data_IF_147368461615
#
_entry.id   IF_147368461615
#
_cell.length_a   1.000
_cell.length_b   1.000
_cell.length_c   1.000
_cell.angle_alpha   90.00
_cell.angle_beta   90.00
_cell.angle_gamma   90.00
#
_symmetry.space_group_name_H-M   'P 1'
#
loop_
_entity.id
_entity.type
_entity.pdbx_description
1 polymer ?
#
# COMPACT_ATOMS: atom_id res chain seq x y z
N UNK A 1 6.58 5.26 -29.99
CA UNK A 1 5.18 4.36 -30.28
C UNK A 1 5.25 3.39 -29.44
N UNK A 2 4.99 2.66 -28.74
CA UNK A 2 4.56 0.98 -28.08
C UNK A 2 4.24 0.54 -29.35
N UNK A 3 4.48 -0.94 -30.00
CA UNK A 3 3.56 -2.09 -30.95
C UNK A 3 2.94 -2.51 -30.01
N UNK A 4 1.36 -2.01 -30.57
CA UNK A 4 0.51 -2.86 -29.85
C UNK A 4 0.06 -4.02 -31.00
N UNK A 5 1.46 -4.50 -31.50
CA UNK A 5 0.76 -6.40 -32.14
C UNK A 5 1.56 -7.25 -31.38
N UNK A 6 2.74 -6.52 -30.56
CA UNK A 6 3.83 -7.62 -29.63
C UNK A 6 3.69 -7.18 -28.10
N UNK A 7 2.80 -7.38 -27.40
CA UNK A 7 2.91 -6.79 -26.33
C UNK A 7 3.96 -7.73 -25.45
N UNK A 8 5.04 -6.90 -24.71
CA UNK A 8 6.15 -7.46 -23.84
C UNK A 8 6.15 -8.87 -23.81
N UNK A 9 6.77 -10.08 -24.06
CA UNK A 9 6.27 -10.99 -23.58
C UNK A 9 6.74 -10.95 -22.43
N UNK A 10 6.35 -11.28 -21.21
CA UNK A 10 7.02 -11.85 -19.92
C UNK A 10 7.59 -12.74 -19.85
N UNK A 11 8.80 -12.37 -20.20
CA UNK A 11 9.76 -13.79 -19.78
C UNK A 11 9.31 -14.55 -18.19
N UNK A 12 9.05 -15.29 -18.50
CA UNK A 12 8.37 -16.43 -18.02
C UNK A 12 6.82 -16.62 -17.70
N UNK A 13 6.84 -18.47 -17.48
CA UNK A 13 5.36 -18.59 -17.06
C UNK A 13 4.79 -18.28 -16.14
N UNK A 14 3.57 -17.30 -16.56
CA UNK A 14 2.32 -16.92 -15.38
C UNK A 14 2.36 -18.16 -14.21
N UNK A 15 2.51 -17.95 -13.11
CA UNK A 15 2.00 -18.71 -11.86
C UNK A 15 0.85 -19.02 -11.95
N UNK A 16 0.72 -20.53 -12.10
CA UNK A 16 -0.78 -21.01 -11.46
C UNK A 16 -1.16 -20.13 -10.31
N UNK A 17 -2.81 -20.34 -10.28
CA UNK A 17 -3.25 -19.96 -8.96
C UNK A 17 -3.11 -21.10 -7.68
N UNK A 18 -2.77 -21.63 -7.84
CA UNK A 18 -2.17 -22.81 -7.14
C UNK A 18 -0.69 -22.75 -6.57
N UNK A 19 -0.01 -21.88 -7.53
CA UNK A 19 1.73 -21.68 -7.15
C UNK A 19 1.22 -20.39 -6.62
N UNK A 20 0.44 -19.59 -6.51
CA UNK A 20 0.51 -18.66 -6.01
C UNK A 20 -0.34 -18.38 -4.67
N UNK A 21 -1.20 -19.64 -4.50
CA UNK A 21 -1.75 -19.99 -3.27
C UNK A 21 -0.88 -20.26 -2.08
N UNK A 22 -0.27 -21.20 -2.97
CA UNK A 22 1.26 -22.02 -1.76
C UNK A 22 2.46 -20.74 -1.52
N UNK A 23 2.79 -20.01 -2.16
CA UNK A 23 3.73 -18.66 -2.38
C UNK A 23 2.84 -17.58 -0.56
N UNK A 24 1.68 -17.46 -1.40
CA UNK A 24 0.95 -17.52 0.31
C UNK A 24 1.44 -18.27 1.30
N UNK A 25 0.91 -18.74 0.78
CA UNK A 25 0.86 -19.77 2.66
C UNK A 25 2.16 -19.40 3.41
N UNK A 26 3.04 -19.78 2.24
CA UNK A 26 4.74 -19.85 3.01
C UNK A 26 5.10 -18.09 3.22
N UNK A 27 5.00 -17.53 2.68
CA UNK A 27 4.75 -15.98 3.09
C UNK A 27 4.33 -15.46 4.33
N UNK A 28 3.20 -16.10 4.66
CA UNK A 28 2.25 -15.80 6.00
C UNK A 28 2.82 -16.65 7.26
N UNK A 29 3.52 -17.84 6.83
CA UNK A 29 3.82 -19.08 7.79
C UNK A 29 5.19 -18.16 8.21
N UNK A 30 5.99 -17.55 7.37
CA UNK A 30 7.15 -16.83 7.38
C UNK A 30 6.62 -15.43 8.28
N UNK A 31 6.19 -14.85 8.58
CA UNK A 31 5.52 -14.31 8.84
C UNK A 31 5.43 -14.07 10.12
N UNK A 32 4.22 -15.33 10.44
CA UNK A 32 4.40 -16.12 11.94
C UNK A 32 5.30 -16.21 12.80
N UNK A 33 6.32 -16.95 12.07
CA UNK A 33 7.61 -16.95 12.54
C UNK A 33 8.35 -16.11 13.08
N UNK A 34 8.29 -15.14 12.59
CA UNK A 34 9.04 -13.56 12.76
C UNK A 34 8.35 -12.77 14.04
N UNK A 35 6.91 -12.86 14.03
CA UNK A 35 6.00 -12.69 15.30
C UNK A 35 6.12 -13.53 16.45
N UNK A 36 6.34 -14.78 16.33
CA UNK A 36 6.24 -15.87 17.56
C UNK A 36 7.64 -15.77 18.06
N UNK A 37 9.01 -15.34 16.86
CA UNK A 37 10.41 -15.20 17.89
C UNK A 37 10.37 -13.77 17.92
N UNK A 38 9.18 -12.88 18.53
CA UNK A 38 9.63 -11.33 18.59
C UNK A 38 10.41 -10.46 17.62
N UNK A 39 10.70 -11.18 16.98
CA UNK A 39 11.91 -10.26 15.36
C UNK A 39 11.25 -9.23 15.28
N UNK A 40 9.56 -8.65 14.89
CA UNK A 40 9.16 -7.76 15.00
C UNK A 40 7.96 -7.90 15.40
N UNK A 41 6.99 -6.30 15.93
CA UNK A 41 5.20 -6.24 16.27
C UNK A 41 4.65 -5.72 15.04
N UNK A 42 3.67 -6.43 14.83
CA UNK A 42 2.87 -6.00 14.63
C UNK A 42 1.41 -5.23 14.90
N UNK A 43 0.46 -4.34 14.37
CA UNK A 43 -0.42 -3.65 14.92
C UNK A 43 -1.29 -4.38 15.24
N UNK A 44 -2.19 -3.98 15.90
CA UNK A 44 -3.48 -4.99 16.57
C UNK A 44 -4.53 -4.41 15.62
N UNK A 45 -5.21 -5.33 14.77
CA UNK A 45 -6.58 -4.69 14.32
C UNK A 45 -7.68 -3.92 15.26
N UNK A 46 -8.06 -2.93 15.34
CA UNK A 46 -9.10 -2.61 16.10
C UNK A 46 -10.40 -2.53 15.34
N UNK A 47 -11.61 -2.66 16.06
CA UNK A 47 -12.94 -2.58 15.48
C UNK A 47 -13.15 -1.43 14.40
N UNK A 48 -12.87 -0.23 14.48
CA UNK A 48 -12.81 0.44 13.52
C UNK A 48 -12.05 0.26 12.18
N UNK A 49 -11.45 -0.43 12.30
CA UNK A 49 -10.56 -0.87 11.39
C UNK A 49 -11.10 -2.19 10.22
N UNK A 50 -11.59 -2.70 11.35
CA UNK A 50 -12.64 -3.70 10.83
C UNK A 50 -13.98 -3.21 10.01
N UNK A 51 -14.60 -1.92 10.87
CA UNK A 51 -15.62 -1.37 9.99
C UNK A 51 -15.10 -0.65 9.17
N UNK A 52 -13.68 -0.19 8.72
CA UNK A 52 -13.56 0.97 7.60
C UNK A 52 -13.19 0.07 6.60
N UNK A 53 -13.03 -1.39 6.85
CA UNK A 53 -12.55 -2.25 5.76
C UNK A 53 -13.76 -2.75 5.22
N UNK A 54 -14.87 -3.13 6.02
CA UNK A 54 -16.36 -3.21 5.60
C UNK A 54 -16.74 -2.65 4.85
N UNK A 55 -16.82 -0.56 5.15
CA UNK A 55 -17.18 -0.26 4.40
C UNK A 55 -16.35 0.22 2.98
N UNK A 56 -15.14 0.29 2.80
CA UNK A 56 -13.81 -0.11 1.67
C UNK A 56 -14.66 -0.71 1.17
N UNK A 57 -15.08 -2.44 1.39
CA UNK A 57 -15.43 -3.43 0.31
C UNK A 57 -16.64 -2.80 -0.53
N UNK A 58 -17.47 -2.32 0.34
CA UNK A 58 -18.70 -1.98 -0.59
C UNK A 58 -18.78 -1.24 -1.53
N UNK A 59 -17.95 -0.06 -1.27
CA UNK A 59 -17.46 1.38 -1.90
C UNK A 59 -16.48 0.69 -3.00
N UNK A 60 -15.99 -0.23 -2.78
CA UNK A 60 -15.17 -0.83 -3.90
C UNK A 60 -16.36 -1.78 -4.78
N UNK A 61 -16.87 -2.29 -4.33
CA UNK A 61 -17.82 -3.80 -4.85
C UNK A 61 -18.78 -2.35 -5.79
N UNK A 62 -18.68 -1.11 -5.59
CA UNK A 62 -20.09 -0.30 -6.19
C UNK A 62 -19.24 0.35 -7.53
N UNK A 63 -18.56 1.26 -6.82
CA UNK A 63 -17.49 1.58 -8.00
C UNK A 63 -16.86 0.46 -9.54
N UNK A 64 -16.80 -1.07 -8.99
CA UNK A 64 -16.22 -2.01 -10.08
C UNK A 64 -17.30 -1.77 -11.74
N UNK A 65 -18.27 -1.66 -11.92
CA UNK A 65 -19.03 -1.23 -12.76
C UNK A 65 -18.42 -0.27 -13.92
N UNK A 66 -18.14 1.03 -12.92
CA UNK A 66 -17.13 1.91 -13.61
C UNK A 66 -15.93 1.66 -13.71
N UNK A 67 -15.12 0.83 -13.44
CA UNK A 67 -13.83 0.73 -13.48
C UNK A 67 -13.54 -0.51 -14.65
N UNK A 68 -14.43 -1.47 -14.71
CA UNK A 68 -14.79 -2.43 -16.24
C UNK A 68 -15.26 -1.44 -17.44
N UNK A 69 -16.02 -0.72 -17.26
CA UNK A 69 -16.64 0.14 -18.31
C UNK A 69 -15.34 0.76 -19.00
N UNK A 70 -14.33 1.42 -18.15
CA UNK A 70 -13.29 2.42 -18.70
C UNK A 70 -12.05 1.73 -18.61
N UNK A 71 -12.15 0.06 -18.61
CA UNK A 71 -10.95 -0.90 -18.87
C UNK A 71 -11.74 -1.08 -20.44
N UNK A 72 -12.55 -1.15 -20.56
CA UNK A 72 -13.10 -1.52 -22.34
C UNK A 72 -13.20 -0.69 -22.75
N UNK A 73 -13.29 0.47 -22.30
CA UNK A 73 -12.91 1.95 -23.10
C UNK A 73 -11.68 1.79 -23.75
N UNK A 74 -10.27 1.70 -23.21
CA UNK A 74 -9.47 1.69 -23.48
C UNK A 74 -8.82 3.13 -23.09
N UNK A 75 -9.54 3.92 -23.11
CA UNK A 75 -9.45 5.31 -22.43
C UNK A 75 -8.71 5.36 -21.05
N UNK A 76 -7.33 6.07 -21.33
CA UNK A 76 -7.32 7.06 -19.87
C UNK A 76 -7.71 8.20 -19.45
N UNK A 77 -7.97 8.56 -18.54
CA UNK A 77 -8.62 9.73 -18.21
C UNK A 77 -7.87 10.52 -17.09
N UNK A 78 -7.40 11.74 -18.13
CA UNK A 78 -6.55 12.43 -17.22
C UNK A 78 -7.41 13.56 -16.04
N UNK A 79 -7.08 12.78 -14.42
CA UNK A 79 -7.52 13.63 -13.66
C UNK A 79 -7.02 14.78 -13.56
N UNK A 80 -8.01 15.58 -13.32
CA UNK A 80 -7.91 17.01 -13.01
C UNK A 80 -7.26 17.67 -11.74
N UNK A 81 -5.76 17.97 -11.80
CA UNK A 81 -5.02 18.51 -10.86
C UNK A 81 -5.15 19.60 -10.16
N UNK A 82 -5.58 19.64 -9.23
CA UNK A 82 -5.02 21.54 -8.69
C UNK A 82 -3.83 21.68 -8.37
N UNK A 83 -2.73 21.26 -8.53
CA UNK A 83 -1.12 21.37 -8.43
C UNK A 83 -0.45 20.83 -10.12
N UNK A 84 0.70 21.50 -10.66
CA UNK A 84 1.47 21.06 -11.61
C UNK A 84 2.34 19.56 -10.88
N UNK A 85 1.32 18.79 -11.29
CA UNK A 85 2.00 16.76 -11.05
C UNK A 85 2.35 16.68 -12.77
N UNK A 86 3.18 15.44 -12.10
CA UNK A 86 3.89 15.03 -13.18
C UNK A 86 2.68 14.40 -14.37
N UNK A 87 3.01 14.27 -15.72
CA UNK A 87 1.92 13.87 -16.00
C UNK A 87 1.65 12.14 -15.91
N UNK A 88 2.20 11.10 -15.39
CA UNK A 88 2.21 9.93 -15.15
C UNK A 88 1.67 9.48 -14.00
N UNK A 89 1.44 10.81 -13.25
CA UNK A 89 0.28 11.40 -11.71
C UNK A 89 -0.84 11.65 -11.90
N UNK A 90 -0.85 11.74 -13.05
CA UNK A 90 -2.56 12.68 -13.22
C UNK A 90 -3.04 11.60 -14.43
N UNK A 91 -2.59 10.39 -14.48
CA UNK A 91 -3.61 8.89 -15.33
C UNK A 91 -4.48 8.30 -14.23
N UNK A 92 -5.11 7.67 -14.59
CA UNK A 92 -6.04 6.74 -13.25
C UNK A 92 -5.57 5.39 -13.67
N UNK A 93 -5.27 4.91 -12.73
CA UNK A 93 -5.30 3.75 -12.62
C UNK A 93 -5.88 2.29 -12.61
N UNK A 94 -5.43 1.43 -12.65
CA UNK A 94 -6.84 0.07 -13.11
C UNK A 94 -8.04 0.27 -12.12
N UNK A 95 -7.37 -0.13 -10.88
CA UNK A 95 -9.15 0.61 -9.71
C UNK A 95 -8.92 1.51 -9.16
N UNK A 96 -8.80 2.61 -9.91
CA UNK A 96 -8.85 4.02 -8.82
C UNK A 96 -9.41 4.97 -10.19
N UNK A 97 -11.10 5.44 -9.77
CA UNK A 97 -11.52 6.11 -10.45
C UNK A 97 -11.08 7.55 -10.75
N UNK A 98 -10.33 8.12 -9.46
CA UNK A 98 -9.68 9.63 -9.39
C UNK A 98 -8.57 9.85 -9.46
N UNK A 99 -7.78 7.98 -9.92
CA UNK A 99 -6.13 8.40 -9.44
C UNK A 99 -5.72 8.76 -8.12
N UNK A 100 -4.88 9.21 -8.11
CA UNK A 100 -4.57 9.52 -6.21
C UNK A 100 -4.75 10.55 -6.09
N UNK A 101 -5.72 11.52 -6.57
CA UNK A 101 -6.07 12.86 -6.42
C UNK A 101 -7.76 12.85 -6.37
N UNK A 102 -7.81 12.41 -4.69
CA UNK A 102 -9.40 12.16 -3.97
C UNK A 102 -9.19 11.69 -3.06
N UNK A 103 -9.46 12.22 -1.89
CA UNK A 103 -9.46 11.45 -0.80
C UNK A 103 -10.52 10.29 -0.61
N UNK A 104 -11.50 10.17 -1.22
CA UNK A 104 -11.88 9.12 -1.69
C UNK A 104 -11.08 7.92 -2.30
N UNK A 105 -10.43 7.73 -3.34
CA UNK A 105 -9.08 6.87 -3.63
C UNK A 105 -8.62 6.54 -2.82
N UNK A 106 -7.96 7.92 -1.63
CA UNK A 106 -7.10 7.18 -0.60
C UNK A 106 -7.61 6.41 0.32
N UNK A 107 -9.00 6.57 1.36
CA UNK A 107 -9.62 5.74 1.55
C UNK A 107 -9.79 4.34 1.13
N UNK A 108 -9.92 3.84 -0.26
CA UNK A 108 -10.26 2.74 -0.87
C UNK A 108 -8.64 1.87 -1.15
N UNK A 109 -8.21 2.92 -1.34
CA UNK A 109 -6.76 2.24 -1.69
C UNK A 109 -5.99 1.09 -0.71
N UNK A 110 -6.05 1.19 0.49
CA UNK A 110 -5.94 -0.46 1.28
C UNK A 110 -6.40 -1.64 1.21
N UNK A 111 -7.67 -1.26 1.06
CA UNK A 111 -8.69 -2.42 0.33
C UNK A 111 -8.43 -2.96 -0.73
N UNK A 112 -8.57 -1.72 -1.99
CA UNK A 112 -7.85 -2.41 -3.10
C UNK A 112 -6.83 -3.40 -3.16
N UNK A 113 -5.50 -2.60 -2.70
CA UNK A 113 -4.24 -2.91 -2.62
C UNK A 113 -4.35 -4.68 -1.97
N UNK A 114 -5.07 -4.71 -0.42
CA UNK A 114 -4.74 -6.00 0.15
C UNK A 114 -5.80 -7.03 -0.79
N UNK A 115 -7.09 -6.45 -1.48
CA UNK A 115 -7.96 -7.64 -2.56
C UNK A 115 -6.39 -7.78 -3.77
N UNK A 116 -5.83 -7.28 -4.18
CA UNK A 116 -4.94 -7.10 -5.15
C UNK A 116 -3.84 -8.26 -5.19
N UNK A 117 -3.51 -7.91 -3.78
CA UNK A 117 -2.20 -9.35 -3.46
C UNK A 117 -3.25 -10.29 -2.39
N UNK A 118 -4.41 -10.29 -2.49
CA UNK A 118 -5.01 -11.56 -1.52
C UNK A 118 -4.87 -11.49 -0.07
N UNK A 119 -5.02 -10.64 0.94
CA UNK A 119 -4.67 -10.62 1.89
C UNK A 119 -3.59 -10.58 2.49
N UNK A 120 -1.87 -10.07 1.60
CA UNK A 120 -0.86 -10.54 2.37
C UNK A 120 -0.50 -9.17 1.43
N UNK A 121 -1.18 -8.01 1.03
CA UNK A 121 0.45 -6.27 1.07
C UNK A 121 0.40 -6.50 2.01
N UNK A 122 -0.18 -6.59 3.19
CA UNK A 122 0.65 -5.38 4.59
C UNK A 122 2.04 -6.26 4.97
N UNK A 123 1.46 -7.90 5.03
CA UNK A 123 2.74 -8.57 5.04
C UNK A 123 3.94 -8.35 4.31
N UNK A 124 3.79 -8.44 3.26
CA UNK A 124 4.98 -8.16 2.33
C UNK A 124 5.34 -6.72 2.64
N UNK A 125 4.63 -5.25 3.03
CA UNK A 125 5.48 -3.88 3.52
C UNK A 125 6.06 -4.89 4.71
N UNK A 126 5.69 -5.25 5.87
CA UNK A 126 6.35 -5.32 6.71
C UNK A 126 7.75 -6.33 6.63
N UNK A 127 7.52 -6.97 5.38
CA UNK A 127 8.63 -7.77 5.52
C UNK A 127 10.13 -6.79 4.80
N UNK A 128 9.74 -5.54 3.73
CA UNK A 128 10.88 -4.32 3.98
C UNK A 128 11.16 -4.22 5.23
N UNK A 129 11.07 -4.04 6.44
CA UNK A 129 11.42 -4.00 8.00
C UNK A 129 12.95 -4.77 8.47
N UNK A 130 12.66 -5.90 7.42
CA UNK A 130 13.48 -7.06 8.10
C UNK A 130 15.14 -6.34 8.01
N UNK A 131 15.24 -5.96 6.50
CA UNK A 131 16.38 -5.39 6.94
C UNK A 131 17.17 -4.41 7.82
N UNK A 132 16.02 -3.00 7.83
CA UNK A 132 15.90 -2.09 8.87
C UNK A 132 15.90 -2.24 10.17
N UNK A 133 15.54 -3.45 10.47
CA UNK A 133 15.83 -4.13 12.02
C UNK A 133 17.27 -4.43 12.35
N UNK A 134 17.71 -5.26 11.14
CA UNK A 134 19.23 -6.12 11.24
C UNK A 134 20.14 -4.70 11.48
N UNK A 135 19.45 -4.04 10.42
CA UNK A 135 20.78 -2.79 10.76
C UNK A 135 20.50 -1.61 11.93
N UNK A 136 19.41 -1.53 12.51
CA UNK A 136 19.10 -0.48 13.82
C UNK A 136 19.79 -2.13 15.10
N UNK A 137 19.47 -2.62 14.72
CA UNK A 137 20.00 -3.76 16.22
C UNK A 137 21.63 -3.97 16.29
N UNK A 138 22.12 -3.91 14.63
CA UNK A 138 23.40 -3.24 14.65
C UNK A 138 24.48 -1.90 15.23
N UNK A 139 23.08 -0.92 15.35
CA UNK A 139 24.09 -0.06 14.72
C UNK A 139 22.90 1.10 15.99
N UNK A 140 23.37 1.46 17.47
CA UNK A 140 22.43 2.15 18.85
C UNK A 140 22.11 3.66 18.19
N UNK A 141 22.96 4.27 17.04
CA UNK A 141 22.33 5.41 17.06
C UNK A 141 20.84 5.74 16.73
N UNK A 142 20.48 7.15 17.02
CA UNK A 142 19.69 7.68 16.95
C UNK A 142 18.88 7.88 14.96
N UNK A 143 18.65 7.07 14.38
CA UNK A 143 18.54 7.09 13.02
C UNK A 143 17.25 7.92 12.95
N UNK A 144 17.57 8.96 11.94
CA UNK A 144 16.05 9.41 10.87
C UNK A 144 15.50 8.63 9.83
N UNK A 145 14.59 8.13 9.40
CA UNK A 145 13.74 7.27 8.51
C UNK A 145 13.35 8.41 7.28
N UNK A 146 13.24 7.98 6.39
CA UNK A 146 12.68 9.42 5.19
C UNK A 146 12.02 8.13 4.52
N UNK A 147 10.55 8.14 4.62
CA UNK A 147 9.80 6.81 3.58
C UNK A 147 8.98 8.10 2.40
N UNK A 148 9.33 7.47 1.16
CA UNK A 148 8.74 8.14 0.30
C UNK A 148 7.75 7.56 -0.82
N UNK A 149 6.83 8.26 -0.80
CA UNK A 149 5.71 7.69 -1.18
C UNK A 149 4.93 6.29 -0.22
N UNK A 150 4.53 7.58 0.89
CA UNK A 150 4.33 6.97 2.28
C UNK A 150 2.65 6.47 1.95
N UNK A 151 2.38 7.08 0.88
CA UNK A 151 0.63 6.66 0.95
C UNK A 151 -0.32 6.86 2.18
N UNK A 152 -1.10 6.29 2.05
CA UNK A 152 -2.03 6.63 3.45
C UNK A 152 -1.18 5.96 5.20
N UNK A 153 0.23 6.02 4.79
CA UNK A 153 0.85 5.70 5.90
C UNK A 153 0.52 3.95 6.31
N UNK A 154 0.47 3.55 6.01
CA UNK A 154 -0.03 1.96 6.10
C UNK A 154 1.49 1.55 6.73
N UNK A 155 2.64 1.47 6.40
CA UNK A 155 3.22 0.89 7.06
C UNK A 155 4.16 1.77 8.03
N UNK A 156 4.34 2.94 8.87
CA UNK A 156 4.02 4.00 9.25
C UNK A 156 3.79 3.15 10.96
N UNK A 157 2.83 2.72 10.77
CA UNK A 157 2.36 2.16 12.00
C UNK A 157 3.27 1.33 12.32
N UNK A 158 4.03 0.21 11.97
CA UNK A 158 4.56 -1.01 11.49
C UNK A 158 6.16 -0.16 12.31
N UNK A 159 6.03 0.43 11.61
CA UNK A 159 7.93 1.50 11.90
C UNK A 159 7.44 1.82 13.54
N UNK A 160 6.59 2.81 13.96
CA UNK A 160 6.66 3.04 15.24
C UNK A 160 6.84 2.46 16.24
N UNK A 161 6.03 0.96 15.82
CA UNK A 161 5.83 -0.07 16.76
C UNK A 161 6.96 -0.66 17.26
N UNK A 162 7.74 -0.90 16.21
CA UNK A 162 9.42 -1.22 15.82
C UNK A 162 10.41 -0.63 16.20
N UNK A 163 10.22 0.62 16.17
CA UNK A 163 11.65 1.62 16.21
C UNK A 163 11.39 3.03 16.92
N UNK A 164 11.10 2.82 18.53
CA UNK A 164 10.45 3.55 18.72
C UNK A 164 11.26 5.16 19.23
N UNK A 165 12.50 4.99 18.71
CA UNK A 165 13.74 6.47 19.06
C UNK A 165 13.72 6.53 17.56
N UNK A 166 12.94 6.84 16.82
CA UNK A 166 13.48 6.66 15.15
C UNK A 166 12.52 7.95 14.48
N UNK A 167 13.23 9.26 14.41
CA UNK A 167 12.24 10.00 13.35
C UNK A 167 11.96 9.42 12.09
N UNK A 168 10.95 9.47 11.91
CA UNK A 168 10.35 9.45 10.58
C UNK A 168 9.32 10.80 9.85
N UNK A 169 10.05 11.34 8.90
CA UNK A 169 9.77 11.62 7.90
C UNK A 169 9.03 10.65 6.43
N UNK A 170 7.87 11.36 6.43
CA UNK A 170 6.73 10.95 5.80
C UNK A 170 6.37 11.78 4.74
N UNK A 171 6.90 10.96 2.95
CA UNK A 171 6.37 11.95 1.87
C UNK A 171 5.97 11.51 0.55
N UNK A 172 4.74 12.14 0.40
CA UNK A 172 3.88 11.36 -0.96
C UNK A 172 3.31 12.75 -1.78
N UNK A 173 3.76 12.48 -2.94
CA UNK A 173 3.28 13.61 -4.21
C UNK A 173 1.63 14.21 -3.57
N UNK A 174 0.98 12.84 -3.35
CA UNK A 174 -1.03 13.34 -3.28
C UNK A 174 -0.96 13.53 -1.92
N UNK A 175 -1.62 15.13 -1.79
CA UNK A 175 -1.73 15.81 -0.47
C UNK A 175 -3.07 14.85 -0.02
N UNK A 176 -3.77 14.23 -0.15
CA UNK A 176 -5.43 13.46 -0.51
C UNK A 176 -4.49 12.15 0.49
N UNK A 177 -4.00 11.76 -0.06
CA UNK A 177 -3.10 10.24 0.63
C UNK A 177 -2.47 10.89 2.18
N UNK A 178 -1.29 11.93 2.04
CA UNK A 178 -0.84 12.47 3.12
C UNK A 178 -1.65 13.36 4.58
N UNK A 179 -2.93 13.50 3.68
CA UNK A 179 -4.28 13.89 4.80
C UNK A 179 -4.60 12.81 5.47
N UNK A 180 -5.34 11.52 4.82
CA UNK A 180 -5.10 10.42 5.44
C UNK A 180 -4.60 9.88 6.53
N UNK A 181 -3.17 9.74 5.85
CA UNK A 181 -1.91 9.16 6.61
C UNK A 181 -1.96 9.95 7.97
N UNK A 182 -2.15 11.61 7.93
CA UNK A 182 -1.99 12.02 8.73
C UNK A 182 -3.06 12.02 10.32
N UNK A 183 -4.64 12.12 9.50
CA UNK A 183 -5.57 11.50 10.34
C UNK A 183 -5.16 10.10 10.91
N UNK A 184 -4.82 9.16 10.83
CA UNK A 184 -4.71 7.71 11.05
C UNK A 184 -3.70 7.91 11.64
N UNK A 185 -2.10 8.41 11.65
CA UNK A 185 -1.08 8.23 12.48
C UNK A 185 -1.52 9.66 13.72
N UNK A 186 -2.28 10.27 13.82
CA UNK A 186 -2.56 11.31 15.20
C UNK A 186 -2.30 10.78 16.15
N UNK A 187 -2.15 9.32 16.50
CA UNK A 187 -2.25 8.39 17.81
C UNK A 187 -0.44 8.25 18.34
N UNK A 188 0.19 8.89 17.64
CA UNK A 188 1.71 9.18 17.56
C UNK A 188 1.90 10.53 17.52
N UNK A 189 2.87 10.63 18.69
CA UNK A 189 2.64 12.54 18.93
C UNK A 189 4.04 12.88 18.49
N UNK A 190 5.20 12.18 17.75
CA UNK A 190 6.04 12.47 17.06
C UNK A 190 6.14 12.30 15.61
N UNK A 191 4.77 12.74 14.78
CA UNK A 191 5.07 12.89 13.17
C UNK A 191 4.32 13.75 12.65
#
# INVERSE_FOLDING_TARGET
>A
KIDKTNPPSFYGKMPSGKQMFFEMIKLLNEERKLINSKFYKIPKTQLKDLLSAAKGSFDFFLDLPKIDKRRASGKFSEVKAKKDLPKYYLRNFHYQTDGYLSEKSARLYEFQVETLFTGCAATMRRFSMIPLIKYLNSNKTNVKLLDIGTGTGEIIESYKLNFKNTDITCSDLSEEYLNVAKQKLKKFKDL
#
